data_IF_202256050040
#
_entry.id   IF_202256050040
#
_cell.length_a   1.000
_cell.length_b   1.000
_cell.length_c   1.000
_cell.angle_alpha   90.00
_cell.angle_beta   90.00
_cell.angle_gamma   90.00
#
_symmetry.space_group_name_H-M   'P 1'
#
loop_
_entity.id
_entity.type
_entity.pdbx_description
1 polymer ?
#
# COMPACT_ATOMS: atom_id res chain seq x y z
N UNK A 1 14.04 -3.17 -8.00
CA UNK A 1 13.08 -3.25 -7.60
C UNK A 1 11.95 -2.14 -7.25
N UNK A 2 12.31 -2.01 -6.04
CA UNK A 2 11.95 -0.61 -4.95
C UNK A 2 12.18 0.07 -5.26
N UNK A 3 13.67 0.44 -5.31
CA UNK A 3 14.15 2.19 -5.45
C UNK A 3 14.32 2.28 -7.37
N UNK A 4 13.92 1.66 -8.00
CA UNK A 4 13.81 2.02 -9.66
C UNK A 4 12.63 1.60 -9.90
N UNK A 5 11.60 1.74 -9.02
CA UNK A 5 10.17 1.78 -10.03
C UNK A 5 9.43 3.36 -10.63
N UNK A 6 8.84 2.98 -11.74
CA UNK A 6 8.52 4.37 -12.25
C UNK A 6 6.53 4.52 -11.59
N UNK A 7 6.44 4.41 -10.10
CA UNK A 7 5.36 4.28 -9.69
C UNK A 7 5.31 5.76 -9.07
N UNK A 8 6.44 6.78 -8.97
CA UNK A 8 6.10 7.94 -8.72
C UNK A 8 6.08 8.91 -9.84
N UNK A 9 6.43 8.50 -11.02
CA UNK A 9 7.04 8.95 -12.41
C UNK A 9 8.62 9.19 -12.48
N UNK A 10 8.60 10.11 -13.30
CA UNK A 10 10.41 10.40 -13.71
C UNK A 10 10.41 11.49 -13.90
N UNK A 11 11.68 12.51 -13.82
CA UNK A 11 11.97 14.05 -14.50
C UNK A 11 11.49 14.98 -13.72
N UNK A 12 10.82 16.54 -14.35
CA UNK A 12 10.06 17.07 -13.84
C UNK A 12 8.70 17.40 -13.44
N UNK A 13 8.10 15.91 -13.91
CA UNK A 13 6.84 15.71 -12.99
C UNK A 13 7.30 14.27 -11.96
N UNK A 14 8.18 14.29 -11.78
CA UNK A 14 8.25 13.37 -10.26
C UNK A 14 7.65 13.90 -9.04
N UNK A 15 6.56 12.76 -8.42
CA UNK A 15 5.42 12.96 -7.58
C UNK A 15 6.10 14.27 -6.59
N UNK A 16 5.47 15.14 -6.51
CA UNK A 16 6.05 15.42 -5.53
C UNK A 16 5.44 15.31 -3.88
N UNK A 17 4.69 14.46 -3.83
CA UNK A 17 4.03 13.46 -2.86
C UNK A 17 4.79 12.46 -2.29
N UNK A 18 5.67 12.27 -3.25
CA UNK A 18 6.43 10.80 -3.16
C UNK A 18 7.42 10.59 -1.50
N UNK A 19 7.45 11.71 -0.83
CA UNK A 19 8.20 11.66 0.58
C UNK A 19 7.22 11.23 1.53
N UNK A 20 6.24 12.15 1.40
CA UNK A 20 5.13 11.93 2.55
C UNK A 20 4.69 10.29 2.32
N UNK A 21 3.74 10.00 0.97
CA UNK A 21 3.37 8.71 1.02
C UNK A 21 4.55 7.72 1.60
N UNK A 22 5.49 7.43 1.34
CA UNK A 22 6.68 6.96 1.75
C UNK A 22 6.38 6.65 3.45
N UNK A 23 6.27 8.33 3.69
CA UNK A 23 6.69 8.15 5.35
C UNK A 23 5.53 7.78 5.85
N UNK A 24 4.20 8.08 5.18
CA UNK A 24 3.02 7.69 5.77
C UNK A 24 3.15 5.73 5.76
N UNK A 25 3.53 5.29 4.63
CA UNK A 25 3.31 3.88 4.84
C UNK A 25 4.15 3.32 5.41
N UNK A 26 5.28 3.79 5.75
CA UNK A 26 6.48 3.17 6.87
C UNK A 26 5.60 3.27 8.07
N UNK A 27 5.01 4.29 8.82
CA UNK A 27 4.11 4.31 10.44
C UNK A 27 3.22 3.48 9.95
N UNK A 28 2.44 3.24 9.00
CA UNK A 28 1.13 2.11 9.13
C UNK A 28 2.04 0.76 9.24
N UNK A 29 2.99 0.47 8.51
CA UNK A 29 3.59 -0.63 8.81
C UNK A 29 3.94 -1.00 10.01
N UNK A 30 4.44 -0.10 10.42
CA UNK A 30 5.61 -0.28 12.13
C UNK A 30 4.11 -0.04 13.29
N UNK A 31 3.01 0.69 13.19
CA UNK A 31 2.00 0.51 13.86
C UNK A 31 1.21 -0.82 13.57
N UNK A 32 0.98 -1.37 12.65
CA UNK A 32 0.32 -2.69 12.38
C UNK A 32 1.14 -3.70 13.16
N UNK A 33 3.04 -3.69 12.77
CA UNK A 33 3.67 -4.56 13.79
C UNK A 33 3.78 -4.39 14.75
N UNK A 34 3.75 -3.02 15.41
CA UNK A 34 3.68 -3.27 16.86
C UNK A 34 2.66 -3.83 17.80
N UNK A 35 1.68 -3.97 17.21
CA UNK A 35 0.14 -4.68 17.54
C UNK A 35 -0.04 -5.96 17.41
N UNK A 36 0.68 -7.06 16.39
CA UNK A 36 0.62 -8.44 16.36
C UNK A 36 2.53 -8.34 15.55
N UNK A 37 2.41 -10.22 16.09
CA UNK A 37 3.51 -10.67 15.42
C UNK A 37 3.05 -11.14 14.24
N UNK A 38 1.75 -11.07 13.81
CA UNK A 38 1.41 -12.28 12.58
C UNK A 38 0.09 -11.61 12.66
N UNK A 39 0.00 -11.48 10.81
CA UNK A 39 -1.53 -10.54 10.07
C UNK A 39 -1.56 -12.02 9.03
N UNK A 40 -2.69 -11.69 8.44
CA UNK A 40 -3.10 -12.90 7.42
C UNK A 40 -4.53 -11.60 6.64
N UNK A 41 -4.36 -12.32 5.37
CA UNK A 41 -5.85 -11.74 4.59
C UNK A 41 -7.04 -12.64 5.56
N UNK A 42 -8.06 -11.77 6.13
CA UNK A 42 -9.26 -12.53 6.37
C UNK A 42 -9.99 -13.50 5.82
N UNK A 43 -10.05 -14.58 6.51
CA UNK A 43 -10.56 -15.61 5.77
C UNK A 43 -12.25 -15.65 5.04
N UNK A 44 -12.38 -15.78 3.69
CA UNK A 44 -13.48 -14.78 2.65
C UNK A 44 -13.44 -14.33 2.22
N UNK A 45 -12.06 -13.09 2.50
CA UNK A 45 -11.59 -11.91 1.68
C UNK A 45 -10.78 -12.34 0.47
N UNK A 46 -11.90 -11.90 -0.30
CA UNK A 46 -11.03 -11.75 -2.52
C UNK A 46 -11.24 -11.03 -2.55
N UNK A 47 -9.92 -10.46 -2.83
CA UNK A 47 -9.46 -8.99 -2.71
C UNK A 47 -9.82 -8.35 -4.23
N UNK A 48 -10.66 -7.12 -4.40
CA UNK A 48 -11.04 -6.91 -5.46
C UNK A 48 -10.46 -5.61 -5.93
N UNK A 49 -10.07 -5.40 -7.23
CA UNK A 49 -9.83 -3.61 -7.79
C UNK A 49 -11.02 -3.42 -8.29
N UNK A 50 -11.08 -1.89 -7.84
CA UNK A 50 -11.58 -0.83 -8.43
C UNK A 50 -11.34 -0.84 -9.84
N UNK A 51 -12.55 -1.18 -10.63
CA UNK A 51 -12.67 -0.43 -12.07
C UNK A 51 -11.78 0.47 -12.44
N UNK A 52 -10.75 1.12 -12.70
CA UNK A 52 -9.63 2.01 -13.42
C UNK A 52 -8.82 1.79 -14.02
N UNK A 53 -8.68 3.06 -15.38
CA UNK A 53 -7.85 2.59 -16.01
C UNK A 53 -6.18 3.36 -15.74
N UNK A 54 -6.13 3.74 -14.58
CA UNK A 54 -4.87 5.31 -14.40
C UNK A 54 -4.59 4.42 -13.01
N UNK A 55 -5.12 4.00 -11.88
CA UNK A 55 -4.70 3.35 -10.89
C UNK A 55 -5.04 1.63 -10.59
N UNK A 56 -4.52 1.13 -9.96
CA UNK A 56 -5.01 -0.21 -9.72
C UNK A 56 -4.82 -0.38 -8.32
N UNK A 57 -6.31 0.00 -7.66
CA UNK A 57 -6.65 0.38 -5.98
C UNK A 57 -7.05 -1.23 -5.76
N UNK A 58 -6.93 -1.79 -4.46
CA UNK A 58 -8.44 -2.44 -3.87
C UNK A 58 -9.38 -1.92 -3.21
N UNK A 59 -10.61 -2.04 -3.35
CA UNK A 59 -11.81 -1.76 -3.35
C UNK A 59 -11.84 -1.78 -1.39
N UNK A 60 -11.50 -3.11 -1.02
CA UNK A 60 -10.97 -3.36 0.52
C UNK A 60 -9.92 -4.45 0.88
N UNK A 61 -9.78 -4.39 1.86
CA UNK A 61 -8.48 -5.94 1.97
C UNK A 61 -8.89 -5.61 3.53
N UNK A 62 -9.44 -6.85 3.82
CA UNK A 62 -9.94 -6.77 5.46
C UNK A 62 -8.31 -7.79 6.00
N UNK A 63 -7.94 -7.38 7.07
CA UNK A 63 -7.19 -8.35 8.23
C UNK A 63 -7.36 -9.09 9.13
N UNK A 64 -6.89 -10.32 9.02
CA UNK A 64 -6.84 -10.88 10.28
C UNK A 64 -5.73 -11.14 11.08
N UNK A 65 -5.51 -10.17 12.50
CA UNK A 65 -4.84 -10.49 12.98
C UNK A 65 -4.37 -11.73 14.09
N UNK A 66 -3.40 -12.31 14.48
CA UNK A 66 -3.69 -13.16 15.27
C UNK A 66 -2.71 -12.70 16.84
#
# INVERSE_FOLDING_TARGET
NAGEHLGFGHGIHFCVGARLARMEACIILEELLAQTREFAVAPGTTPQHVPSIFVRRLAELRLAMA
#
